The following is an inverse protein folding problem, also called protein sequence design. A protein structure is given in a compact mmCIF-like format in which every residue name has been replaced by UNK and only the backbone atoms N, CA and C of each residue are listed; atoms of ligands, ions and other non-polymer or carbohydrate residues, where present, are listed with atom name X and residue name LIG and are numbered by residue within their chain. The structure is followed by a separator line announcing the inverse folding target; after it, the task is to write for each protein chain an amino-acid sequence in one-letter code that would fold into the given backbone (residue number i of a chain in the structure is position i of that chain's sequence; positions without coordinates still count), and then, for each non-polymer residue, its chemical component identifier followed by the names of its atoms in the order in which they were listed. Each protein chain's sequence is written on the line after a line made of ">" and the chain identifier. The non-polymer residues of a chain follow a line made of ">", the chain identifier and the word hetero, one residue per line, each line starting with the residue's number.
data_IF_196053697210
#
_entry.id   IF_196053697210
#
_cell.length_a   1.000
_cell.length_b   1.000
_cell.length_c   1.000
_cell.angle_alpha   90.00
_cell.angle_beta   90.00
_cell.angle_gamma   90.00
#
_symmetry.space_group_name_H-M   'P 1'
#
loop_
_entity.id
_entity.type
_entity.pdbx_description
1 polymer ?
#
# COMPACT_ATOMS: atom_id res chain seq x y z
N UNK A 1 -17.15 3.06 -5.93
CA UNK A 1 -17.30 1.95 -5.77
C UNK A 1 -17.77 1.26 -6.69
N UNK A 2 -17.70 0.29 -7.63
CA UNK A 2 -18.11 -0.60 -9.00
C UNK A 2 -18.31 -1.93 -8.82
N UNK A 3 -18.97 -2.15 -9.32
CA UNK A 3 -18.95 -3.82 -9.56
C UNK A 3 -18.80 -3.88 -11.08
N UNK A 4 -17.98 -4.29 -11.60
CA UNK A 4 -17.85 -4.72 -13.32
C UNK A 4 -17.20 -5.81 -13.39
N UNK A 5 -17.22 -5.82 -14.28
CA UNK A 5 -16.19 -6.80 -15.35
C UNK A 5 -15.15 -6.76 -16.21
N UNK A 6 -14.43 -6.67 -15.57
CA UNK A 6 -12.74 -6.14 -16.59
C UNK A 6 -12.06 -7.03 -17.18
N UNK A 7 -12.01 -6.67 -18.52
CA UNK A 7 -11.12 -7.87 -19.50
C UNK A 7 -9.80 -7.56 -19.00
N UNK A 8 -9.11 -8.82 -19.00
CA UNK A 8 -7.73 -9.05 -19.16
C UNK A 8 -7.16 -9.23 -19.91
N UNK A 9 -6.52 -7.41 -20.37
CA UNK A 9 -5.23 -7.39 -21.23
C UNK A 9 -4.19 -8.36 -21.72
N UNK A 10 -3.12 -8.53 -20.34
CA UNK A 10 -1.82 -8.78 -20.44
C UNK A 10 -1.89 -9.43 -19.10
N UNK A 11 -1.27 -10.52 -19.15
CA UNK A 11 -0.72 -11.15 -18.40
C UNK A 11 0.39 -11.71 -17.97
N UNK A 12 1.96 -11.34 -17.16
CA UNK A 12 3.17 -11.91 -17.01
C UNK A 12 3.80 -11.88 -15.94
N UNK A 13 4.07 -12.91 -15.37
CA UNK A 13 4.91 -13.35 -14.62
C UNK A 13 6.35 -12.49 -14.21
N UNK A 14 6.57 -11.95 -13.21
CA UNK A 14 7.51 -10.52 -13.32
C UNK A 14 8.66 -11.13 -11.91
N UNK A 15 8.08 -12.11 -11.32
CA UNK A 15 9.39 -12.81 -10.62
C UNK A 15 8.52 -14.44 -10.57
N UNK A 16 9.29 -14.88 -9.79
CA UNK A 16 9.09 -17.01 -9.43
C UNK A 16 7.61 -16.59 -8.59
N UNK A 17 6.41 -16.82 -9.59
CA UNK A 17 5.16 -16.93 -8.46
C UNK A 17 4.21 -15.38 -8.10
N UNK A 18 5.17 -14.23 -8.88
CA UNK A 18 4.38 -13.41 -8.99
C UNK A 18 3.89 -12.83 -10.15
N UNK A 19 2.50 -12.09 -10.44
CA UNK A 19 2.28 -11.79 -11.70
C UNK A 19 2.11 -10.63 -11.38
N UNK A 20 2.04 -9.42 -12.65
CA UNK A 20 1.44 -8.42 -12.77
C UNK A 20 0.25 -8.34 -14.23
N UNK A 21 -1.12 -8.67 -14.17
CA UNK A 21 -2.23 -8.07 -15.12
C UNK A 21 -2.15 -7.17 -15.18
N UNK A 22 -2.39 -6.51 -16.53
CA UNK A 22 -3.13 -5.46 -17.02
C UNK A 22 -4.71 -5.97 -17.24
N UNK A 23 -5.61 -4.67 -16.77
CA UNK A 23 -6.93 -4.87 -17.40
C UNK A 23 -7.48 -3.71 -17.72
N UNK A 24 -8.76 -3.99 -18.80
CA UNK A 24 -9.45 -2.65 -19.02
C UNK A 24 -10.69 -2.81 -18.32
N UNK A 25 -10.53 -1.84 -17.55
CA UNK A 25 -11.56 -0.85 -16.38
C UNK A 25 -11.94 0.44 -16.24
N UNK A 26 -11.83 1.15 -17.56
CA UNK A 26 -12.28 2.72 -17.19
C UNK A 26 -13.09 3.11 -15.73
N UNK A 27 -13.76 2.71 -15.72
CA UNK A 27 -14.46 3.30 -14.25
C UNK A 27 -13.49 3.26 -13.31
N UNK A 28 -13.08 2.10 -12.95
CA UNK A 28 -11.45 1.87 -11.96
C UNK A 28 -10.44 2.89 -11.92
N UNK A 29 -9.88 2.58 -13.22
CA UNK A 29 -8.86 3.62 -13.55
C UNK A 29 -8.87 5.15 -13.53
N UNK A 30 -10.35 5.49 -13.52
CA UNK A 30 -10.59 6.98 -13.09
C UNK A 30 -10.48 7.37 -11.94
N UNK A 31 -11.53 6.35 -10.94
CA UNK A 31 -11.43 6.25 -9.67
C UNK A 31 -10.61 5.90 -8.75
N UNK A 32 -10.01 5.05 -8.84
CA UNK A 32 -8.29 4.99 -8.29
C UNK A 32 -7.39 5.56 -7.71
N UNK A 33 -7.39 5.77 -6.60
CA UNK A 33 -6.29 6.46 -6.04
C UNK A 33 -5.10 5.68 -5.51
N UNK A 34 -4.24 5.70 -5.33
CA UNK A 34 -3.08 5.41 -4.96
C UNK A 34 -3.17 4.72 -3.37
N UNK A 35 -3.22 3.25 -2.82
CA UNK A 35 -3.32 2.75 -1.83
C UNK A 35 -4.29 2.29 -1.66
N UNK A 36 -5.35 2.34 -2.99
CA UNK A 36 -6.93 1.69 -2.88
C UNK A 36 -6.65 0.09 -3.24
N UNK A 37 -7.36 -0.59 -2.73
CA UNK A 37 -7.79 -2.00 -3.94
C UNK A 37 -8.67 -2.59 -4.41
N UNK A 38 -8.88 -3.37 -5.21
CA UNK A 38 -10.44 -3.72 -5.98
C UNK A 38 -10.03 -5.51 -5.14
N UNK A 39 -11.39 -5.54 -5.51
CA UNK A 39 -11.89 -7.30 -4.19
C UNK A 39 -12.27 -8.10 -5.49
N UNK A 40 -11.14 -9.54 -5.78
CA UNK A 40 -11.75 -9.61 -7.50
C UNK A 40 -12.28 -11.22 -7.12
N UNK A 41 -13.26 -11.60 -7.87
CA UNK A 41 -13.97 -12.75 -7.72
C UNK A 41 -13.43 -13.78 -8.56
N UNK A 42 -12.89 -14.85 -8.04
CA UNK A 42 -12.56 -16.13 -8.74
C UNK A 42 -14.26 -17.16 -9.51
N UNK A 43 -14.27 -17.61 -11.01
CA UNK A 43 -14.56 -18.31 -11.13
C UNK A 43 -15.71 -19.00 -10.56
N UNK A 44 -17.08 -19.31 -10.99
CA UNK A 44 -18.44 -20.06 -9.83
C UNK A 44 -17.63 -21.36 -9.88
N UNK A 45 -17.02 -22.24 -11.02
CA UNK A 45 -16.74 -23.04 -10.70
C UNK A 45 -15.47 -23.44 -10.26
N UNK A 46 -14.79 -22.67 -9.75
CA UNK A 46 -13.52 -22.90 -8.54
C UNK A 46 -14.05 -23.44 -7.57
N UNK A 47 -15.33 -23.74 -7.19
CA UNK A 47 -15.46 -23.95 -5.42
C UNK A 47 -15.24 -22.59 -4.53
N UNK A 48 -14.50 -21.70 -5.00
CA UNK A 48 -14.27 -20.38 -4.23
C UNK A 48 -15.26 -19.29 -3.90
N UNK A 49 -15.68 -19.62 -2.87
CA UNK A 49 -17.08 -18.30 -2.59
C UNK A 49 -16.26 -17.17 -2.67
N UNK A 50 -14.79 -16.75 -1.50
CA UNK A 50 -14.68 -15.26 -1.07
C UNK A 50 -14.16 -14.81 -2.59
N UNK A 51 -14.36 -13.54 -2.65
CA UNK A 51 -13.21 -12.38 -3.25
C UNK A 51 -12.07 -12.57 -2.64
N UNK A 52 -10.79 -12.20 -3.30
CA UNK A 52 -9.53 -11.67 -3.07
C UNK A 52 -9.46 -10.19 -3.06
N UNK A 53 -8.73 -9.91 -2.05
CA UNK A 53 -8.39 -7.88 -2.13
C UNK A 53 -6.82 -8.22 -2.85
N UNK A 54 -6.78 -7.21 -3.78
CA UNK A 54 -5.77 -6.85 -4.26
C UNK A 54 -5.64 -5.42 -4.61
N UNK A 55 -3.83 -4.74 -4.51
CA UNK A 55 -3.74 -3.10 -4.25
C UNK A 55 -3.60 -2.94 -5.73
N UNK A 56 -4.39 -1.94 -6.12
CA UNK A 56 -4.48 -1.08 -7.50
C UNK A 56 -3.03 -0.82 -7.75
N UNK A 57 -2.38 -1.36 -8.42
CA UNK A 57 -1.00 -1.23 -8.65
C UNK A 57 -0.35 0.24 -9.30
N UNK A 58 -1.25 0.56 -10.50
CA UNK A 58 -1.17 1.64 -11.38
C UNK A 58 -2.54 1.80 -12.21
N UNK A 59 -2.83 2.69 -12.66
CA UNK A 59 -4.05 3.52 -13.35
C UNK A 59 -3.80 4.45 -14.43
N UNK A 60 -3.60 3.92 -15.18
CA UNK A 60 -3.85 4.71 -17.13
C UNK A 60 -4.96 5.14 -16.95
N UNK A 61 -5.36 6.67 -16.73
CA UNK A 61 -6.67 7.42 -16.81
C UNK A 61 -6.97 7.32 -18.39
N UNK A 62 -6.31 7.30 -19.14
CA UNK A 62 -6.47 7.52 -20.96
C UNK A 62 -6.90 6.85 -21.44
N UNK A 63 -6.30 5.23 -20.99
CA UNK A 63 -6.18 4.21 -21.96
C UNK A 63 -7.80 3.26 -20.89
N UNK A 64 -7.54 3.69 -19.89
CA UNK A 64 -8.90 2.82 -19.15
C UNK A 64 -7.68 1.85 -17.98
N UNK A 65 -6.63 1.92 -18.41
CA UNK A 65 -6.05 0.62 -18.07
C UNK A 65 -5.69 0.67 -16.01
N UNK A 66 -6.17 -0.67 -15.75
CA UNK A 66 -5.22 -0.64 -14.25
C UNK A 66 -4.91 -1.96 -14.08
N UNK A 67 -3.30 -1.99 -13.52
CA UNK A 67 -2.72 -3.51 -12.92
C UNK A 67 -2.66 -3.39 -11.98
N UNK A 68 -2.59 -5.00 -11.87
CA UNK A 68 -2.45 -5.34 -10.27
C UNK A 68 -1.12 -6.68 -10.16
N UNK A 69 -0.32 -6.49 -9.48
CA UNK A 69 0.47 -6.92 -9.30
C UNK A 69 0.17 -7.96 -7.66
N UNK A 70 0.53 -9.48 -7.74
CA UNK A 70 0.08 -10.09 -7.00
C UNK A 70 1.01 -11.03 -6.91
N UNK A 71 0.97 -12.31 -5.53
CA UNK A 71 1.94 -13.81 -5.65
C UNK A 71 0.70 -14.65 -5.41
N UNK A 72 0.90 -15.39 -6.06
CA UNK A 72 0.30 -16.81 -6.19
C UNK A 72 0.61 -17.57 -4.11
N UNK A 73 -0.16 -17.34 -3.35
CA UNK A 73 -0.63 -17.25 -1.90
C UNK A 73 -1.14 -18.71 -2.20
N UNK A 74 -2.28 -19.28 -2.40
CA UNK A 74 -3.05 -20.38 -2.80
C UNK A 74 -3.61 -20.04 -3.75
N UNK A 75 -4.82 -21.22 -3.84
CA UNK A 75 -6.47 -21.32 -4.66
C UNK A 75 -6.43 -20.49 -5.52
N UNK A 76 -7.01 -19.21 -5.02
CA UNK A 76 -7.49 -18.11 -5.50
C UNK A 76 -6.47 -17.48 -6.23
N UNK A 77 -5.65 -16.86 -5.63
CA UNK A 77 -4.39 -16.39 -6.45
C UNK A 77 -3.93 -17.14 -7.61
N UNK A 78 -3.72 -18.01 -7.33
CA UNK A 78 -3.46 -19.51 -8.42
C UNK A 78 -4.56 -19.14 -9.58
N UNK A 79 -5.92 -19.37 -9.48
CA UNK A 79 -6.92 -19.01 -10.86
C UNK A 79 -6.75 -17.74 -10.99
N UNK A 80 -6.60 -17.08 -10.55
CA UNK A 80 -6.48 -15.83 -11.44
C UNK A 80 -5.16 -15.34 -12.30
N UNK A 81 -4.09 -16.04 -11.53
CA UNK A 81 -2.64 -15.95 -12.32
C UNK A 81 -2.77 -16.77 -14.06
N UNK A 82 -3.64 -17.95 -13.72
CA UNK A 82 -3.75 -18.67 -14.82
C UNK A 82 -5.03 -18.35 -15.86
N UNK A 83 -5.92 -16.63 -15.35
CA UNK A 83 -6.21 -16.11 -16.30
C UNK A 83 -5.68 -16.00 -17.74
N UNK A 84 -6.48 -15.65 -18.87
CA UNK A 84 -5.68 -15.35 -20.18
C UNK A 84 -6.03 -14.34 -20.57
N UNK A 85 -5.47 -13.25 -21.55
CA UNK A 85 -5.93 -12.36 -22.07
C UNK A 85 -7.34 -12.61 -22.85
N UNK A 86 -8.31 -11.51 -23.00
CA UNK A 86 -9.25 -11.83 -23.68
C UNK A 86 -10.57 -12.36 -22.55
N UNK A 87 -10.31 -12.92 -21.68
CA UNK A 87 -11.04 -13.20 -20.50
C UNK A 87 -11.45 -12.37 -19.42
N UNK A 88 -13.02 -12.52 -18.73
CA UNK A 88 -13.22 -11.22 -17.96
C UNK A 88 -13.33 -11.91 -16.83
N UNK A 89 -13.08 -10.82 -15.81
CA UNK A 89 -12.95 -10.88 -14.45
C UNK A 89 -13.99 -10.09 -13.34
N UNK A 90 -14.92 -10.66 -12.46
CA UNK A 90 -15.22 -9.77 -12.02
C UNK A 90 -14.99 -8.82 -11.03
N UNK A 91 -14.95 -7.90 -10.79
CA UNK A 91 -13.76 -7.00 -9.71
C UNK A 91 -15.06 -5.93 -8.74
N UNK A 92 -14.80 -5.63 -7.32
CA UNK A 92 -15.29 -4.62 -6.83
C UNK A 92 -14.42 -3.68 -6.47
N UNK A 93 -14.67 -2.32 -6.87
CA UNK A 93 -13.92 -1.53 -6.21
C UNK A 93 -14.00 0.28 -6.53
N UNK A 94 -13.13 0.84 -6.96
CA UNK A 94 -11.96 1.08 -5.72
C UNK A 94 -12.56 0.98 -4.60
N UNK A 95 -11.51 0.53 -3.62
CA UNK A 95 -12.60 0.16 -2.17
C UNK A 95 -10.93 0.47 -1.14
N UNK A 96 -11.58 1.03 0.17
CA UNK A 96 -10.42 1.52 0.94
C UNK A 96 -10.07 3.20 0.56
N UNK A 97 -9.83 3.55 2.01
CA UNK A 97 -9.00 5.06 1.94
C UNK A 97 -7.76 4.74 1.38
N UNK A 98 -7.15 5.87 0.47
CA UNK A 98 -5.98 6.15 -0.21
C UNK A 98 -5.39 7.03 1.32
N UNK A 99 -3.94 6.92 0.47
CA UNK A 99 -2.65 7.74 0.80
C UNK A 99 -3.20 8.78 0.63
N UNK A 100 -2.96 10.23 1.92
CA UNK A 100 -2.99 11.50 1.77
C UNK A 100 -2.00 12.29 1.69
N UNK A 101 -1.56 12.57 0.55
CA UNK A 101 -0.24 13.09 0.68
C UNK A 101 -0.36 14.77 0.80
N UNK A 102 0.41 15.37 1.56
CA UNK A 102 0.39 16.96 2.28
C UNK A 102 1.15 17.95 0.53
N UNK A 103 0.03 18.41 0.28
CA UNK A 103 0.50 19.89 -0.96
C UNK A 103 2.04 20.29 -1.13
N UNK A 104 2.40 20.32 0.41
CA UNK A 104 3.50 20.93 0.44
C UNK A 104 4.60 19.84 0.36
N UNK A 105 4.47 18.63 0.60
CA UNK A 105 5.24 17.52 0.47
C UNK A 105 6.29 17.88 -0.65
N UNK A 106 7.09 17.91 -1.27
CA UNK A 106 8.24 17.47 -2.52
C UNK A 106 9.30 16.11 -1.98
N UNK A 107 9.36 16.19 -0.99
CA UNK A 107 10.55 14.65 -0.55
C UNK A 107 9.68 13.45 -0.35
N UNK A 108 9.52 12.55 -1.00
CA UNK A 108 8.60 11.25 -0.57
C UNK A 108 9.42 10.15 0.06
N UNK A 109 9.44 9.45 1.05
CA UNK A 109 10.07 8.09 0.95
C UNK A 109 9.25 7.51 1.04
N UNK A 110 9.38 6.19 0.52
CA UNK A 110 8.55 5.03 0.07
C UNK A 110 9.39 3.96 0.72
N UNK A 111 8.38 3.17 1.50
CA UNK A 111 9.13 1.68 1.83
C UNK A 111 8.21 0.73 1.69
N UNK A 112 8.98 -0.15 0.78
CA UNK A 112 8.05 -1.54 0.43
C UNK A 112 8.97 -2.78 1.19
N UNK A 113 8.00 -3.76 1.68
CA UNK A 113 8.54 -4.91 1.95
C UNK A 113 7.90 -5.83 1.26
N UNK A 114 8.80 -6.14 0.15
CA UNK A 114 8.05 -7.72 -0.79
C UNK A 114 6.98 -6.94 -1.67
N UNK A 115 6.15 -7.86 -1.57
CA UNK A 115 4.63 -7.32 -2.25
C UNK A 115 4.16 -5.96 -1.81
N UNK A 116 4.54 -5.33 -0.89
CA UNK A 116 3.75 -4.36 -0.42
C UNK A 116 4.28 -3.12 -1.63
N UNK A 117 5.30 -3.19 -2.18
CA UNK A 117 5.34 -2.52 -3.99
C UNK A 117 4.27 -2.47 -4.24
N UNK A 118 3.03 -3.60 -4.21
CA UNK A 118 1.66 -3.09 -5.40
C UNK A 118 1.21 -2.29 -5.07
N UNK A 119 1.11 -1.47 -3.79
CA UNK A 119 0.20 -0.90 -2.78
C UNK A 119 0.89 0.55 -2.88
N UNK A 120 2.29 0.53 -3.05
CA UNK A 120 3.25 2.34 -3.43
C UNK A 120 3.36 2.51 -4.66
N UNK A 121 3.34 1.61 -5.40
CA UNK A 121 3.75 1.64 -6.77
C UNK A 121 2.75 3.39 -7.55
N UNK A 122 1.69 3.03 -7.69
CA UNK A 122 0.78 4.55 -8.24
C UNK A 122 0.99 5.66 -7.34
N UNK A 123 1.57 5.56 -6.12
CA UNK A 123 1.90 6.68 -5.04
C UNK A 123 3.24 7.36 -6.19
N UNK A 124 4.07 6.47 -6.08
CA UNK A 124 5.23 6.93 -7.34
C UNK A 124 5.05 7.49 -8.13
N UNK A 125 4.28 6.75 -9.26
CA UNK A 125 4.05 7.73 -10.55
C UNK A 125 3.39 8.85 -10.18
N UNK A 126 1.82 8.86 -9.52
CA UNK A 126 1.42 10.06 -9.13
C UNK A 126 2.54 11.26 -8.16
N UNK A 127 2.97 10.92 -7.51
CA UNK A 127 4.70 11.67 -6.75
C UNK A 127 5.85 12.38 -8.19
N UNK A 128 6.16 11.43 -8.95
CA UNK A 128 6.82 12.06 -10.06
C UNK A 128 5.95 13.09 -10.71
N UNK A 129 4.85 12.45 -11.43
CA UNK A 129 3.77 13.58 -12.41
C UNK A 129 3.57 14.81 -11.63
N UNK A 130 3.97 15.04 -10.75
CA UNK A 130 3.44 16.33 -9.52
C UNK A 130 5.27 16.81 -9.25
N UNK A 131 5.95 16.62 -9.65
CA UNK A 131 7.14 17.09 -9.66
C UNK A 131 8.12 16.91 -8.35
N UNK A 132 7.68 15.71 -7.54
CA UNK A 132 8.51 15.48 -6.34
C UNK A 132 9.29 14.61 -6.30
N UNK A 133 10.15 14.57 -5.72
CA UNK A 133 10.89 13.66 -5.54
C UNK A 133 11.02 12.88 -4.44
N UNK A 134 11.25 11.28 -5.42
CA UNK A 134 10.58 10.10 -4.56
C UNK A 134 11.93 9.27 -4.37
N UNK A 135 12.22 8.78 -2.94
CA UNK A 135 13.30 7.67 -2.69
C UNK A 135 12.33 6.41 -2.22
N UNK A 136 12.50 5.18 -2.94
CA UNK A 136 12.03 4.29 -2.97
C UNK A 136 13.24 3.12 -2.17
N UNK A 137 12.69 2.60 -0.97
CA UNK A 137 13.53 1.82 -0.18
C UNK A 137 12.93 0.66 -0.56
N UNK A 138 13.23 -0.37 -0.85
CA UNK A 138 12.65 -1.93 -0.46
C UNK A 138 13.23 -3.07 -0.15
N UNK A 139 12.73 -3.97 0.63
CA UNK A 139 13.55 -4.95 1.36
C UNK A 139 12.40 -6.05 0.50
N UNK A 140 13.60 -6.82 0.29
CA UNK A 140 13.07 -8.83 0.64
C UNK A 140 13.89 -9.74 0.83
N UNK A 141 14.11 -10.64 0.55
CA UNK A 141 14.65 -11.54 1.48
C UNK A 141 15.77 -12.26 0.79
N UNK A 142 15.79 -11.73 -0.76
CA UNK A 142 17.27 -11.89 -1.49
C UNK A 142 17.02 -11.70 -3.19
N UNK A 143 17.99 -11.45 -3.73
CA UNK A 143 18.16 -11.05 -4.60
C UNK A 143 17.25 -11.38 -5.62
N UNK A 144 16.53 -12.69 -5.71
CA UNK A 144 15.67 -13.46 -6.80
C UNK A 144 14.09 -12.69 -6.38
N UNK A 145 14.04 -11.90 -5.40
CA UNK A 145 12.16 -11.60 -4.49
C UNK A 145 12.73 -9.96 -5.45
N UNK A 146 13.70 -9.29 -5.59
CA UNK A 146 14.18 -8.08 -5.61
C UNK A 146 12.97 -7.53 -7.03
N UNK A 147 12.14 -6.55 -6.63
CA UNK A 147 11.11 -5.65 -7.85
C UNK A 147 11.91 -5.49 -8.49
N UNK A 148 11.32 -5.56 -10.11
CA UNK A 148 12.36 -5.46 -10.88
C UNK A 148 12.40 -3.78 -11.23
N UNK A 149 13.46 -2.79 -11.04
CA UNK A 149 13.77 -1.61 -11.02
C UNK A 149 13.06 -0.96 -12.76
N UNK A 150 13.59 -1.72 -13.74
CA UNK A 150 12.48 -1.46 -15.13
C UNK A 150 10.85 -0.94 -15.12
N UNK A 151 10.60 -1.65 -13.90
CA UNK A 151 8.71 -1.44 -13.47
C UNK A 151 8.66 0.27 -12.90
N UNK A 152 9.71 0.23 -12.77
CA UNK A 152 9.56 1.99 -11.68
C UNK A 152 9.58 3.28 -12.85
N UNK A 153 9.27 4.23 -12.69
CA UNK A 153 9.71 5.46 -12.91
C UNK A 153 11.14 5.93 -13.18
N UNK A 154 11.47 6.07 -13.89
CA UNK A 154 13.26 6.38 -13.67
C UNK A 154 13.65 7.12 -12.86
N UNK A 155 12.88 8.46 -12.98
CA UNK A 155 13.42 9.88 -10.98
C UNK A 155 13.06 9.17 -10.15
N UNK A 156 12.25 7.85 -10.27
CA UNK A 156 12.91 7.32 -8.37
C UNK A 156 13.74 6.70 -7.95
N UNK A 157 14.58 7.17 -7.24
CA UNK A 157 15.68 6.74 -6.56
C UNK A 157 15.10 5.09 -5.77
N UNK A 158 15.73 4.50 -6.48
CA UNK A 158 15.27 3.25 -5.69
C UNK A 158 16.71 2.56 -4.98
N UNK A 159 16.31 1.93 -4.03
CA UNK A 159 17.25 1.63 -2.47
C UNK A 159 16.85 0.30 -2.37
N UNK A 160 17.82 -0.89 -2.78
CA UNK A 160 17.48 -2.29 -2.26
C UNK A 160 17.93 -2.75 -1.13
N UNK A 161 17.59 -3.51 0.19
CA UNK A 161 17.84 -4.39 1.26
C UNK A 161 17.56 -5.92 0.63
N UNK A 162 18.57 -6.04 1.30
CA UNK A 162 17.80 -7.75 1.11
C UNK A 162 18.66 -8.46 2.46
N UNK A 163 17.80 -9.39 3.14
CA UNK A 163 17.93 -10.22 4.41
C UNK A 163 19.38 -10.58 4.14
N UNK A 164 19.83 -11.92 3.29
CA UNK A 164 20.33 -12.17 3.11
C UNK A 164 21.43 -11.81 2.16
N UNK A 165 21.99 -10.55 2.40
CA UNK A 165 22.82 -9.63 1.70
C UNK A 165 23.13 -9.67 0.21
N UNK A 166 22.34 -10.66 -0.42
CA UNK A 166 23.01 -11.05 -1.71
C UNK A 166 22.56 -9.39 -2.69
N UNK A 167 22.08 -8.67 -2.46
CA UNK A 167 22.04 -7.32 -3.32
C UNK A 167 21.72 -6.09 -2.46
N UNK A 168 22.66 -4.82 -2.48
CA UNK A 168 21.83 -3.98 -1.89
C UNK A 168 22.57 -4.35 -0.45
N UNK A 169 21.96 -3.27 0.61
CA UNK A 169 21.88 -3.09 1.87
C UNK A 169 21.92 -4.91 2.43
N UNK A 170 22.71 -5.39 3.40
CA UNK A 170 22.39 -6.51 3.87
C UNK A 170 21.95 -5.72 5.37
N UNK A 171 20.62 -6.72 5.72
CA UNK A 171 19.69 -6.17 6.61
C UNK A 171 18.07 -6.09 5.98
N UNK A 172 17.48 -5.29 7.24
CA UNK A 172 16.31 -4.78 6.94
C UNK A 172 16.39 -3.53 5.93
N UNK A 173 14.89 -3.45 5.45
CA UNK A 173 14.87 -2.17 4.78
C UNK A 173 14.81 -1.08 5.72
N UNK A 174 14.18 -1.27 7.13
CA UNK A 174 14.18 -0.42 8.19
C UNK A 174 14.94 -0.07 8.79
N UNK A 175 16.53 -0.50 8.40
CA UNK A 175 18.08 -0.09 8.48
C UNK A 175 18.59 1.08 7.60
N UNK A 176 17.73 1.44 6.63
CA UNK A 176 18.28 2.57 5.57
C UNK A 176 17.10 3.46 5.90
N UNK A 177 16.20 3.67 6.79
CA UNK A 177 15.10 4.33 7.41
C UNK A 177 16.05 5.72 7.72
N UNK A 178 16.41 5.54 8.58
CA UNK A 178 17.16 6.96 9.36
C UNK A 178 18.32 7.75 8.36
N UNK A 179 18.75 7.61 7.39
CA UNK A 179 19.60 7.78 6.21
C UNK A 179 18.89 9.05 6.01
N UNK A 180 17.49 8.77 5.61
CA UNK A 180 16.52 9.53 4.54
C UNK A 180 15.72 10.16 5.58
N UNK A 181 14.95 9.99 6.54
CA UNK A 181 14.63 10.62 7.77
C UNK A 181 14.16 12.37 7.81
N UNK A 182 15.57 12.55 7.71
CA UNK A 182 15.75 14.26 7.63
C UNK A 182 15.43 14.84 6.49
N UNK A 183 15.41 14.45 5.07
CA UNK A 183 15.08 14.63 3.73
C UNK A 183 13.68 14.54 3.71
N UNK A 184 13.24 13.37 4.09
CA UNK A 184 11.81 13.37 3.93
C UNK A 184 10.72 13.68 4.72
N UNK A 185 9.91 14.70 3.90
CA UNK A 185 8.46 15.65 3.88
C UNK A 185 7.58 14.24 4.42
N UNK A 186 7.20 13.47 4.29
CA UNK A 186 6.70 12.45 4.62
C UNK A 186 7.07 11.05 4.07
N UNK A 187 6.81 10.26 4.73
CA UNK A 187 6.92 8.59 4.37
C UNK A 187 5.49 7.71 4.21
N UNK A 188 5.74 6.91 3.56
CA UNK A 188 4.47 6.01 3.15
C UNK A 188 4.90 4.51 2.99
N UNK A 189 4.24 3.61 4.10
CA UNK A 189 5.05 1.95 3.81
C UNK A 189 3.95 1.26 3.35
N UNK A 190 4.15 0.18 2.96
CA UNK A 190 3.49 -1.25 2.98
C UNK A 190 3.92 -2.26 2.93
N UNK A 191 4.02 -3.45 3.57
CA UNK A 191 4.65 -4.54 3.88
C UNK A 191 4.21 -5.20 5.18
N UNK A 192 5.25 -6.21 5.35
CA UNK A 192 4.47 -7.73 6.47
C UNK A 192 4.77 -6.18 7.66
N UNK A 193 3.74 -6.96 8.60
CA UNK A 193 3.53 -6.66 9.64
C UNK A 193 4.94 -5.73 10.72
N UNK A 194 5.53 -6.75 10.78
CA UNK A 194 6.86 -6.90 11.56
C UNK A 194 7.27 -5.10 11.12
N UNK A 195 7.99 -5.09 9.63
CA UNK A 195 8.36 -4.01 8.96
C UNK A 195 7.51 -2.56 9.54
N UNK A 196 6.11 -2.77 9.27
CA UNK A 196 5.16 -1.31 10.02
C UNK A 196 4.97 -1.31 11.07
N UNK A 197 5.55 -2.17 11.52
CA UNK A 197 5.61 -1.91 13.12
C UNK A 197 6.89 -1.40 13.68
N UNK A 198 8.23 -1.47 13.39
CA UNK A 198 9.31 -1.00 13.28
C UNK A 198 9.17 0.53 12.98
N UNK A 199 8.88 0.51 11.64
CA UNK A 199 8.51 2.29 10.92
C UNK A 199 7.56 2.94 12.00
N UNK A 200 7.00 2.32 12.24
CA UNK A 200 5.99 3.15 13.36
C UNK A 200 6.81 3.60 14.70
N UNK A 201 7.52 2.69 15.14
CA UNK A 201 8.46 2.91 16.61
C UNK A 201 9.73 4.10 15.90
N UNK A 202 9.93 3.89 14.98
CA UNK A 202 11.22 4.86 14.45
C UNK A 202 10.40 6.58 14.20
N UNK A 203 9.27 6.11 13.21
CA UNK A 203 8.10 7.73 13.29
C UNK A 203 8.21 8.40 14.64
N UNK A 204 7.92 7.78 15.38
CA UNK A 204 7.29 8.02 16.64
C UNK A 204 8.69 8.96 17.82
N UNK A 205 9.91 7.98 17.60
CA UNK A 205 10.95 8.62 17.94
C UNK A 205 10.94 10.11 17.24
N UNK A 206 11.56 10.08 15.99
CA UNK A 206 11.22 11.38 14.90
C UNK A 206 10.21 12.33 15.81
N UNK A 207 9.11 12.09 16.26
CA UNK A 207 8.14 13.16 15.82
C UNK A 207 8.67 13.33 17.46
N UNK A 208 9.14 12.95 18.81
CA UNK A 208 9.60 13.16 19.72
C UNK A 208 10.39 13.56 19.92
N UNK A 209 11.73 13.93 19.06
CA UNK A 209 12.88 14.75 18.95
C UNK A 209 12.26 15.65 18.25
N UNK A 210 11.40 16.10 17.40
CA UNK A 210 11.24 17.57 16.84
C UNK A 210 10.47 18.03 17.86
N UNK A 211 9.78 17.49 18.86
CA UNK A 211 9.28 17.88 19.81
C UNK A 211 7.50 18.06 19.26
N UNK A 212 7.31 17.23 17.97
CA UNK A 212 5.62 17.39 17.24
C UNK A 212 5.16 16.18 18.23
N UNK A 213 3.95 16.82 19.00
CA UNK A 213 3.04 16.30 20.25
C UNK A 213 2.44 15.30 18.93
N UNK A 214 2.29 14.05 19.82
CA UNK A 214 1.57 12.59 19.41
C UNK A 214 -0.08 13.90 19.49
N UNK A 215 -1.09 13.14 18.33
CA UNK A 215 -2.55 13.95 18.31
C UNK A 215 -3.05 13.01 19.69
N UNK A 216 -2.54 12.54 20.24
CA UNK A 216 -2.98 11.93 21.51
C UNK A 216 -2.96 13.01 23.30
N UNK A 217 -2.02 13.36 22.98
CA UNK A 217 -1.71 14.58 23.99
C UNK A 217 -2.04 16.32 23.67
N UNK A 218 -3.02 16.78 25.25
CA UNK A 218 -3.30 17.79 25.54
C UNK A 218 -2.55 18.84 24.46
N UNK A 219 -2.18 19.18 23.72
CA UNK A 219 -1.19 20.40 23.32
C UNK A 219 -2.08 22.00 22.35
N UNK A 220 -2.37 23.03 23.25
CA UNK A 220 -2.73 24.14 22.73
C UNK A 220 -1.92 24.38 21.54
N UNK A 221 -2.03 24.46 20.74
CA UNK A 221 -1.53 25.59 19.59
C UNK A 221 -2.36 25.85 19.27
N UNK A 222 -2.35 27.36 18.87
CA UNK A 222 -3.48 28.58 18.34
C UNK A 222 -3.85 28.03 16.96
N UNK A 223 -5.00 27.37 16.69
CA UNK A 223 -5.51 26.10 15.39
C UNK A 223 -6.12 25.29 16.18
N UNK A 224 -7.40 25.20 15.92
CA UNK A 224 -7.91 23.42 16.31
C UNK A 224 -7.41 22.37 15.57
N UNK A 225 -6.90 21.62 16.28
CA UNK A 225 -6.01 20.56 15.91
C UNK A 225 -7.09 19.22 14.91
N UNK A 226 -7.22 19.17 13.75
CA UNK A 226 -7.96 18.33 13.14
C UNK A 226 -8.48 17.09 14.00
N UNK A 227 -9.41 17.02 13.75
CA UNK A 227 -9.62 15.53 14.39
C UNK A 227 -9.05 14.16 13.95
N UNK A 228 -8.42 13.49 15.23
CA UNK A 228 -7.77 11.70 14.66
C UNK A 228 -8.49 11.56 13.83
N UNK A 229 -8.05 10.53 12.77
CA UNK A 229 -8.75 10.10 12.32
C UNK A 229 -9.02 10.53 10.67
N UNK A 230 -9.12 11.84 10.70
CA UNK A 230 -9.71 13.06 9.55
C UNK A 230 -8.55 13.00 8.11
N UNK A 231 -9.24 12.81 7.23
CA UNK A 231 -8.01 13.23 6.20
C UNK A 231 -7.13 14.46 6.45
N UNK A 232 -7.34 15.21 6.82
CA UNK A 232 -6.32 16.21 6.93
C UNK A 232 -5.30 15.73 8.48
N UNK A 233 -5.55 15.11 9.08
CA UNK A 233 -4.62 14.61 10.35
C UNK A 233 -3.94 13.85 9.50
N UNK A 234 -4.39 13.00 8.92
CA UNK A 234 -3.86 11.91 8.24
C UNK A 234 -3.03 12.62 7.04
N UNK A 235 -3.20 13.30 6.07
CA UNK A 235 -2.72 14.09 5.12
C UNK A 235 -0.85 14.69 6.13
N UNK A 236 -1.04 15.60 6.99
CA UNK A 236 -0.23 15.87 7.96
C UNK A 236 0.41 14.72 8.79
N UNK A 237 0.40 13.29 9.26
CA UNK A 237 1.25 12.52 9.47
C UNK A 237 2.48 12.60 8.53
N UNK A 238 3.70 12.34 9.54
CA UNK A 238 5.10 12.10 8.68
C UNK A 238 4.90 10.55 7.94
N UNK A 239 4.22 9.53 8.86
CA UNK A 239 4.21 8.14 8.40
C UNK A 239 2.90 7.74 8.17
N UNK A 240 2.64 7.36 6.96
CA UNK A 240 1.19 6.46 6.60
C UNK A 240 1.52 5.09 6.40
N UNK A 241 1.26 4.47 6.58
CA UNK A 241 1.13 2.68 6.33
C UNK A 241 0.17 2.10 5.64
N UNK A 242 0.05 1.03 4.52
CA UNK A 242 -0.82 0.30 4.37
C UNK A 242 -1.20 -1.17 5.16
N UNK A 243 -2.11 -1.08 5.78
CA UNK A 243 -2.45 -2.67 6.61
C UNK A 243 -2.72 -3.78 5.41
N UNK A 244 -2.51 -4.52 5.48
CA UNK A 244 -3.18 -5.81 4.80
C UNK A 244 -3.67 -6.98 6.09
N UNK A 245 -4.82 -7.62 5.54
CA UNK A 245 -5.38 -8.72 6.23
C UNK A 245 -6.77 -8.77 5.26
N UNK A 246 -6.72 -10.10 6.53
CA UNK A 246 -7.95 -11.24 5.75
C UNK A 246 -9.36 -10.67 5.55
N UNK A 247 -9.72 -10.29 3.95
CA UNK A 247 -10.92 -9.90 3.71
C UNK A 247 -11.95 -10.92 3.37
N UNK A 248 -13.53 -10.87 4.20
CA UNK A 248 -14.30 -11.55 3.49
C UNK A 248 -15.39 -10.79 2.50
N UNK A 249 -15.63 -9.81 3.02
CA UNK A 249 -16.68 -8.76 2.39
C UNK A 249 -16.32 -7.78 1.85
N UNK A 250 -14.71 -6.94 2.56
CA UNK A 250 -14.16 -5.89 1.71
C UNK A 250 -15.07 -4.26 1.61
N UNK A 251 -16.23 -4.28 2.28
CA UNK A 251 -17.39 -3.39 2.65
C UNK A 251 -17.61 -2.91 4.04
N UNK A 252 -16.80 -3.29 4.80
CA UNK A 252 -17.07 -3.46 6.57
C UNK A 252 -18.16 -4.11 7.18
N UNK A 253 -18.41 -4.69 6.26
CA UNK A 253 -19.59 -5.49 6.99
C UNK A 253 -19.66 -7.14 7.96
N UNK A 254 -18.35 -7.67 7.81
CA UNK A 254 -18.33 -8.73 8.39
C UNK A 254 -17.26 -9.08 9.74
N UNK A 255 -16.86 -7.30 9.53
CA UNK A 255 -15.65 -7.36 10.56
C UNK A 255 -14.44 -8.49 10.62
N UNK A 256 -14.22 -9.23 9.42
CA UNK A 256 -12.85 -10.59 9.61
C UNK A 256 -11.62 -9.53 8.84
N UNK A 257 -11.26 -8.36 8.81
CA UNK A 257 -10.39 -7.67 8.24
C UNK A 257 -10.50 -6.83 9.85
N UNK A 258 -10.44 -6.69 11.17
CA UNK A 258 -10.41 -5.68 11.95
C UNK A 258 -8.54 -5.78 12.52
N UNK A 259 -8.34 -4.68 12.78
CA UNK A 259 -7.15 -4.21 13.56
C UNK A 259 -7.62 -3.24 14.80
N UNK A 260 -6.68 -3.58 15.73
CA UNK A 260 -6.89 -2.45 16.82
C UNK A 260 -6.32 -0.74 16.89
N UNK A 261 -7.35 -0.12 17.04
CA UNK A 261 -7.00 1.45 16.66
C UNK A 261 -5.99 1.88 18.33
N UNK A 262 -5.26 2.93 17.81
CA UNK A 262 -4.54 3.25 19.43
C UNK A 262 -5.37 3.67 20.41
N UNK A 263 -6.43 4.17 20.09
CA UNK A 263 -7.61 4.55 21.39
C UNK A 263 -8.00 2.59 21.85
N UNK A 264 -8.10 2.11 21.79
CA UNK A 264 -9.01 0.77 21.98
C UNK A 264 -10.19 0.25 20.85
N UNK A 265 -10.07 1.13 20.05
CA UNK A 265 -11.24 1.50 18.99
C UNK A 265 -10.90 0.13 17.96
N UNK A 266 -11.66 -0.92 17.41
CA UNK A 266 -11.45 -1.88 15.93
C UNK A 266 -11.54 -0.84 14.96
N UNK A 267 -10.68 -1.03 13.86
CA UNK A 267 -10.85 -0.84 12.63
C UNK A 267 -10.66 -1.50 11.49
N UNK A 268 -12.13 -1.35 10.40
CA UNK A 268 -11.88 -2.64 9.93
C UNK A 268 -10.99 -1.95 8.67
N UNK A 269 -9.72 -2.66 8.15
CA UNK A 269 -9.34 -2.83 7.28
C UNK A 269 -9.79 -2.21 5.94
N UNK A 270 -10.66 -3.23 5.36
CA UNK A 270 -11.04 -2.41 4.24
C UNK A 270 -12.12 -1.09 4.06
N UNK A 271 -12.12 -0.76 4.58
CA UNK A 271 -13.38 0.88 5.47
C UNK A 271 -12.58 1.67 5.70
N UNK A 272 -12.49 1.70 6.92
CA UNK A 272 -11.33 2.79 7.78
C UNK A 272 -9.71 2.58 7.24
N UNK A 273 -9.34 1.70 6.64
CA UNK A 273 -8.01 1.67 6.25
C UNK A 273 -8.30 1.45 4.39
N UNK A 274 -7.34 0.88 3.93
CA UNK A 274 -6.22 0.14 4.61
C UNK A 274 -5.35 0.90 5.02
N UNK A 275 -5.30 2.26 4.51
CA UNK A 275 -4.41 3.16 4.75
C UNK A 275 -4.50 3.92 5.86
N UNK A 276 -3.78 3.66 6.92
CA UNK A 276 -3.57 4.57 7.94
C UNK A 276 -2.40 5.21 8.62
N UNK A 277 -2.67 7.03 9.35
CA UNK A 277 -1.54 7.34 10.15
C UNK A 277 -1.15 6.44 10.80
N UNK A 278 0.65 6.08 10.77
CA UNK A 278 0.82 5.35 11.81
C UNK A 278 0.70 5.15 13.41
N UNK A 279 0.11 6.39 13.86
CA UNK A 279 -0.71 6.56 15.53
C UNK A 279 -1.20 6.60 15.65
N UNK A 280 -2.94 6.18 14.44
CA UNK A 280 -3.75 5.52 14.55
C UNK A 280 -4.10 3.84 14.98
N UNK A 281 -2.83 3.20 14.79
CA UNK A 281 -2.95 1.85 14.91
C UNK A 281 -2.08 2.01 16.62
N UNK A 282 -2.70 0.42 17.27
CA UNK A 282 -2.16 -0.24 17.38
C UNK A 282 -1.21 -1.31 18.14
N UNK A 283 0.27 -0.95 17.60
CA UNK A 283 1.17 -1.66 17.16
C UNK A 283 1.34 -2.92 18.36
N UNK A 284 0.93 -2.75 20.13
CA UNK A 284 1.51 -3.65 20.85
C UNK A 284 0.63 -5.15 20.92
N UNK A 285 -0.90 -4.40 20.09
CA UNK A 285 -1.52 -5.81 19.86
C UNK A 285 -1.38 -6.59 18.64
N UNK A 286 -0.74 -7.60 18.44
CA UNK A 286 -0.03 -8.72 17.40
C UNK A 286 -1.71 -8.93 16.67
N UNK A 287 -1.49 -9.35 15.40
CA UNK A 287 -2.69 -10.39 15.17
C UNK A 287 -2.57 -12.18 15.01
#
# INVERSE_FOLDING_TARGET
>A
MHLLSAELVESREILPGQHLQTYLAPDLALGAKAGQFVHMRTPDYSGLVLRRPFSVNTADRERGLITIHFRITGKGSEWIARSRPGERLEMLGPLGRPFEVDPRSRHMLLVAGGLGIAGLRMLADEAVEKDRRVVLLFGAARAAEVYPSALLPDEVEYVVATDDGSVGHHGFVTDLVPEYEAWADQAFACGPFAMLRALAGQAAGRDARLGVARLGGKRRTRGRAPAPGSPLARRRAFLQVSMEQHMGCAVGACLGCVVMGARGAPQRVCREGPVFASDEIDWEIGW
#
